data_IF_287957772680
#
_entry.id   IF_287957772680
#
_cell.length_a   1.000
_cell.length_b   1.000
_cell.length_c   1.000
_cell.angle_alpha   90.00
_cell.angle_beta   90.00
_cell.angle_gamma   90.00
#
_symmetry.space_group_name_H-M   'P 1'
#
loop_
_entity.id
_entity.type
_entity.pdbx_description
1 polymer ?
#
# COMPACT_ATOMS: atom_id res chain seq x y z
N UNK A 1 -14.85 7.10 -36.93
CA UNK A 1 -15.10 7.81 -35.86
C UNK A 1 -15.42 6.81 -34.78
N UNK A 2 -16.78 6.03 -34.82
CA UNK A 2 -17.43 4.59 -33.79
C UNK A 2 -16.35 4.07 -33.14
N UNK A 3 -15.26 3.67 -33.92
CA UNK A 3 -14.70 2.97 -33.39
C UNK A 3 -13.84 3.33 -32.21
N UNK A 4 -13.24 4.60 -32.51
CA UNK A 4 -12.27 5.65 -32.07
C UNK A 4 -12.94 6.07 -30.78
N UNK A 5 -14.10 6.57 -30.61
CA UNK A 5 -14.81 6.76 -29.69
C UNK A 5 -14.94 5.32 -28.37
N UNK A 6 -14.88 4.43 -29.25
CA UNK A 6 -14.83 3.19 -28.44
C UNK A 6 -13.77 2.88 -27.59
N UNK A 7 -12.80 2.91 -28.37
CA UNK A 7 -11.21 2.56 -28.07
C UNK A 7 -10.90 3.79 -26.82
N UNK A 8 -11.26 5.18 -26.72
CA UNK A 8 -10.97 6.04 -26.07
C UNK A 8 -11.72 5.64 -25.04
N UNK A 9 -12.68 5.10 -25.26
CA UNK A 9 -14.07 4.83 -23.67
C UNK A 9 -13.68 4.23 -22.84
N UNK A 10 -13.05 2.20 -23.71
CA UNK A 10 -12.29 1.08 -22.54
C UNK A 10 -11.21 1.80 -22.09
N UNK A 11 -10.35 2.35 -22.52
CA UNK A 11 -8.77 3.24 -21.81
C UNK A 11 -8.78 3.62 -20.95
N UNK A 12 -9.64 4.73 -20.90
CA UNK A 12 -10.47 5.44 -20.23
C UNK A 12 -11.11 4.60 -19.06
N UNK A 13 -11.59 3.92 -18.98
CA UNK A 13 -12.23 3.13 -17.76
C UNK A 13 -11.16 2.16 -17.37
N UNK A 14 -10.19 1.73 -18.39
CA UNK A 14 -9.19 1.03 -17.52
C UNK A 14 -8.10 1.77 -16.84
N UNK A 15 -7.69 2.77 -17.11
CA UNK A 15 -7.06 3.69 -16.32
C UNK A 15 -7.43 4.14 -15.17
N UNK A 16 -8.92 4.44 -15.18
CA UNK A 16 -9.51 4.63 -13.41
C UNK A 16 -9.55 3.52 -13.08
N UNK A 17 -10.04 2.21 -13.80
CA UNK A 17 -10.10 0.88 -12.65
C UNK A 17 -8.31 0.77 -11.96
N UNK A 18 -7.71 1.35 -12.97
CA UNK A 18 -5.48 1.79 -12.86
C UNK A 18 -5.82 2.15 -11.55
N UNK A 19 -6.06 3.45 -11.13
CA UNK A 19 -6.04 4.34 -10.28
C UNK A 19 -6.85 3.67 -9.27
N UNK A 20 -7.94 3.50 -9.50
CA UNK A 20 -8.66 2.99 -7.99
C UNK A 20 -8.21 2.09 -7.48
N UNK A 21 -7.67 1.00 -8.01
CA UNK A 21 -7.21 -0.43 -7.70
C UNK A 21 -5.84 -0.05 -7.17
N UNK A 22 -4.98 1.23 -7.47
CA UNK A 22 -3.87 1.38 -6.75
C UNK A 22 -3.86 2.28 -5.52
N UNK A 23 -4.79 2.80 -5.29
CA UNK A 23 -5.43 3.91 -4.42
C UNK A 23 -5.47 3.11 -3.22
N UNK A 24 -6.63 2.09 -3.76
CA UNK A 24 -6.96 0.78 -2.80
C UNK A 24 -5.85 0.01 -1.89
N UNK A 25 -4.91 -0.33 -2.84
CA UNK A 25 -3.66 -1.11 -2.33
C UNK A 25 -2.65 0.05 -1.82
N UNK A 26 -3.42 1.36 -1.49
CA UNK A 26 -2.24 2.26 -0.77
C UNK A 26 -1.13 2.19 -1.49
N UNK A 27 -1.00 2.13 -3.08
CA UNK A 27 0.57 2.77 -3.55
C UNK A 27 0.23 4.05 -3.24
N UNK A 28 2.37 4.56 -3.60
CA UNK A 28 2.27 5.62 -2.70
C UNK A 28 2.45 6.60 -4.49
N UNK A 29 1.91 8.21 -4.60
CA UNK A 29 1.16 8.66 -5.47
C UNK A 29 2.41 8.68 -6.60
N UNK A 30 3.70 8.37 -5.85
CA UNK A 30 4.65 8.74 -7.52
C UNK A 30 4.71 7.22 -7.95
N UNK A 31 4.06 6.34 -7.22
CA UNK A 31 3.55 4.71 -8.42
C UNK A 31 3.03 4.52 -9.27
N UNK A 32 2.17 5.56 -9.30
CA UNK A 32 1.20 5.31 -10.22
C UNK A 32 1.87 6.03 -11.41
N UNK A 33 2.54 7.00 -11.50
CA UNK A 33 3.62 8.14 -12.27
C UNK A 33 4.10 6.82 -13.22
N UNK A 34 4.89 6.29 -12.73
CA UNK A 34 5.81 5.20 -12.40
C UNK A 34 5.43 4.56 -13.70
N UNK A 35 4.32 3.69 -13.27
CA UNK A 35 3.47 2.31 -13.73
C UNK A 35 2.63 3.01 -15.44
N UNK A 36 1.86 4.37 -15.09
CA UNK A 36 1.18 4.94 -16.54
C UNK A 36 2.27 5.11 -17.51
N UNK A 37 3.86 5.93 -16.78
CA UNK A 37 4.46 6.18 -17.68
C UNK A 37 5.09 4.96 -18.92
N UNK A 38 5.94 4.10 -18.00
CA UNK A 38 6.26 3.44 -18.47
C UNK A 38 5.47 1.91 -19.12
N UNK A 39 4.21 1.57 -18.86
CA UNK A 39 3.25 0.73 -19.44
C UNK A 39 2.72 1.21 -19.99
N UNK A 40 1.60 2.11 -19.82
CA UNK A 40 0.40 2.70 -20.05
C UNK A 40 0.52 3.53 -21.54
N UNK A 41 1.22 4.28 -21.49
CA UNK A 41 1.93 5.71 -22.68
C UNK A 41 2.54 4.78 -23.57
N UNK A 42 3.72 3.93 -23.51
CA UNK A 42 4.09 3.02 -24.44
C UNK A 42 3.03 2.14 -25.32
N UNK A 43 2.36 1.51 -24.88
CA UNK A 43 1.37 0.58 -24.96
C UNK A 43 -0.02 1.48 -25.75
N UNK A 44 -0.50 2.66 -25.17
CA UNK A 44 -1.40 3.49 -26.39
C UNK A 44 -1.05 4.09 -27.36
N UNK A 45 1.18 4.27 -27.36
CA UNK A 45 1.53 4.71 -28.64
C UNK A 45 1.84 3.76 -29.29
N UNK A 46 1.80 2.73 -28.75
CA UNK A 46 1.96 1.30 -29.91
C UNK A 46 0.79 1.08 -30.92
N UNK A 47 -0.26 1.35 -29.89
CA UNK A 47 -1.76 1.16 -30.65
C UNK A 47 -1.84 1.75 -31.67
N UNK A 48 -2.22 3.48 -31.51
CA UNK A 48 -2.32 4.67 -32.18
C UNK A 48 -1.38 4.83 -33.25
N UNK A 49 0.20 4.03 -33.15
CA UNK A 49 0.66 3.98 -34.41
C UNK A 49 0.47 2.65 -35.47
N UNK A 50 0.22 1.55 -34.79
CA UNK A 50 -0.68 0.05 -35.62
C UNK A 50 -1.87 0.58 -35.89
N UNK A 51 -2.72 1.38 -35.08
CA UNK A 51 -3.69 1.97 -35.77
C UNK A 51 -3.82 2.81 -37.46
N UNK A 52 -2.73 3.95 -36.79
CA UNK A 52 -2.53 4.43 -38.15
C UNK A 52 -1.98 3.98 -39.33
N UNK A 53 -0.95 2.62 -39.12
CA UNK A 53 -0.42 1.67 -40.40
C UNK A 53 -1.59 0.57 -41.11
N UNK A 54 -3.16 0.27 -40.53
CA UNK A 54 -3.32 -0.96 -41.16
C UNK A 54 -5.07 -0.85 -40.97
N UNK A 55 -5.79 -1.57 -41.93
CA UNK A 55 -6.93 -1.17 -42.24
C UNK A 55 -8.17 -2.23 -41.94
N UNK A 56 -7.83 -2.81 -40.73
CA UNK A 56 -9.20 -4.26 -40.30
C UNK A 56 -8.57 -4.15 -38.76
N UNK A 57 -9.87 -4.31 -38.03
CA UNK A 57 -9.59 -4.22 -36.39
C UNK A 57 -9.51 -5.33 -35.61
N UNK A 58 -10.18 -6.59 -36.66
CA UNK A 58 -10.27 -7.87 -35.69
C UNK A 58 -8.92 -8.99 -35.84
N UNK A 59 -8.44 -8.53 -36.69
CA UNK A 59 -6.85 -9.38 -36.81
C UNK A 59 -6.21 -8.99 -35.69
N UNK A 60 -6.42 -7.95 -34.91
CA UNK A 60 -5.16 -6.94 -34.23
C UNK A 60 -5.34 -7.34 -32.44
N UNK A 61 -6.84 -8.02 -31.65
CA UNK A 61 -6.40 -8.58 -30.75
C UNK A 61 -6.26 -10.06 -30.39
N UNK A 62 -5.99 -10.53 -31.34
CA UNK A 62 -5.25 -12.21 -31.81
C UNK A 62 -3.51 -12.22 -32.38
N UNK A 63 -3.13 -10.80 -32.51
CA UNK A 63 -1.97 -10.59 -33.09
C UNK A 63 -1.06 -11.15 -32.22
N UNK A 64 -0.09 -11.90 -31.97
CA UNK A 64 0.71 -12.73 -31.18
C UNK A 64 2.07 -11.69 -30.61
N UNK A 65 2.22 -10.94 -31.50
CA UNK A 65 3.26 -9.79 -31.75
C UNK A 65 2.58 -8.48 -30.54
N UNK A 66 1.42 -8.36 -30.73
CA UNK A 66 1.16 -7.16 -29.57
C UNK A 66 1.13 -8.07 -27.95
N UNK A 67 0.32 -8.86 -28.20
CA UNK A 67 0.72 -9.58 -26.71
C UNK A 67 2.17 -9.61 -26.30
N UNK A 68 3.18 -10.01 -27.19
CA UNK A 68 4.66 -9.44 -26.72
C UNK A 68 5.08 -8.76 -26.41
N UNK A 69 4.51 -7.68 -26.99
CA UNK A 69 5.05 -6.61 -27.04
C UNK A 69 4.33 -5.83 -25.50
N UNK A 70 3.06 -5.96 -25.40
CA UNK A 70 3.00 -5.76 -23.81
C UNK A 70 3.36 -6.57 -22.50
N UNK A 71 3.79 -7.55 -23.25
CA UNK A 71 4.51 -8.44 -22.34
C UNK A 71 5.95 -8.01 -21.80
N UNK A 72 6.46 -8.02 -22.77
CA UNK A 72 8.07 -7.21 -22.39
C UNK A 72 8.21 -6.22 -22.19
N UNK A 73 7.18 -4.92 -22.15
CA UNK A 73 7.03 -4.07 -21.92
C UNK A 73 7.01 -4.14 -20.44
N UNK A 74 5.67 -4.89 -20.04
CA UNK A 74 5.33 -4.83 -18.68
C UNK A 74 6.75 -5.83 -17.78
N UNK A 75 7.12 -6.86 -18.15
CA UNK A 75 8.22 -7.22 -17.68
C UNK A 75 9.58 -6.19 -17.80
N UNK A 76 9.96 -5.36 -18.15
CA UNK A 76 11.09 -4.44 -18.58
C UNK A 76 10.84 -3.24 -17.50
N UNK A 77 9.23 -2.93 -17.46
CA UNK A 77 8.53 -1.75 -16.56
C UNK A 77 9.08 -2.36 -15.06
N UNK A 78 8.71 -3.44 -14.78
CA UNK A 78 8.84 -4.46 -13.36
C UNK A 78 10.62 -4.75 -13.51
N UNK A 79 11.56 -4.74 -14.43
CA UNK A 79 12.80 -4.35 -13.73
C UNK A 79 13.32 -3.33 -13.76
N UNK A 80 12.81 -2.25 -14.85
CA UNK A 80 12.79 -1.00 -14.53
C UNK A 80 12.84 -0.15 -12.99
N UNK A 81 11.69 -0.55 -12.56
CA UNK A 81 11.40 0.19 -11.15
C UNK A 81 12.18 -0.68 -10.00
N UNK A 82 12.60 -1.36 -10.49
CA UNK A 82 13.95 -2.17 -9.51
C UNK A 82 14.75 -1.01 -8.65
N UNK A 83 15.31 -0.15 -9.97
CA UNK A 83 15.90 0.84 -9.54
C UNK A 83 15.71 1.95 -8.58
N UNK A 84 14.14 2.25 -8.24
CA UNK A 84 13.96 3.00 -7.13
C UNK A 84 13.70 2.49 -6.14
N UNK A 85 14.56 3.13 -4.69
CA UNK A 85 15.24 2.13 -3.57
C UNK A 85 14.46 2.77 -2.57
N UNK A 86 12.99 2.78 -2.76
CA UNK A 86 11.97 2.83 -1.78
C UNK A 86 11.47 1.42 -1.52
N UNK A 87 11.50 2.09 0.31
CA UNK A 87 10.71 0.50 0.99
C UNK A 87 11.98 -0.58 0.57
N UNK A 88 13.27 -0.48 0.45
CA UNK A 88 13.80 -1.48 0.08
C UNK A 88 14.90 -1.94 0.92
N UNK A 89 15.57 -0.75 1.99
CA UNK A 89 15.96 -0.93 3.08
C UNK A 89 14.93 -0.81 4.05
N UNK A 90 14.47 -2.07 4.96
CA UNK A 90 14.59 -1.85 6.27
C UNK A 90 15.32 -1.72 7.28
N UNK A 91 15.04 -0.25 7.78
CA UNK A 91 15.42 -0.49 9.15
C UNK A 91 14.84 0.20 10.17
N UNK A 92 14.43 -0.57 11.33
CA UNK A 92 13.41 -0.57 11.91
C UNK A 92 14.00 0.65 13.05
N UNK A 93 13.00 2.08 13.47
CA UNK A 93 13.77 2.68 14.35
C UNK A 93 14.01 2.36 15.81
N UNK A 94 14.38 3.41 16.57
CA UNK A 94 15.06 2.29 18.11
C UNK A 94 13.46 2.16 18.52
N UNK A 95 13.53 1.84 19.93
CA UNK A 95 12.62 1.29 20.61
C UNK A 95 12.82 2.69 22.17
N UNK A 96 11.78 3.77 21.85
CA UNK A 96 12.07 4.37 23.18
C UNK A 96 11.12 4.40 24.37
N UNK A 97 9.89 3.15 24.57
CA UNK A 97 9.21 2.69 25.27
C UNK A 97 7.77 2.01 24.77
N UNK A 98 7.18 1.24 25.21
CA UNK A 98 6.08 0.05 25.36
C UNK A 98 4.84 0.68 26.12
N UNK A 99 3.79 0.67 26.24
CA UNK A 99 2.60 0.72 26.99
C UNK A 99 3.00 -0.52 28.36
N UNK A 100 3.00 0.11 29.55
CA UNK A 100 2.02 -0.73 30.63
C UNK A 100 1.09 -1.89 30.35
N UNK A 101 1.65 -2.88 30.26
CA UNK A 101 0.32 -3.70 29.82
C UNK A 101 0.14 -4.57 31.30
N UNK A 102 -1.46 -4.68 30.84
CA UNK A 102 -2.38 -5.33 31.89
C UNK A 102 -1.41 -6.43 32.37
N UNK A 103 -1.47 -7.02 31.75
CA UNK A 103 -0.59 -8.90 31.87
C UNK A 103 0.52 -8.92 30.40
N UNK A 104 1.46 -10.36 31.40
CA UNK A 104 2.02 -10.24 30.13
C UNK A 104 1.77 -11.19 28.72
N UNK A 105 0.25 -11.87 28.82
CA UNK A 105 -0.73 -12.39 28.16
C UNK A 105 -1.01 -11.19 26.81
N UNK A 106 -1.69 -10.13 27.93
CA UNK A 106 -2.06 -9.09 26.69
C UNK A 106 -0.91 -8.31 25.96
N UNK A 107 0.25 -8.62 26.43
CA UNK A 107 1.67 -7.81 25.67
C UNK A 107 1.90 -9.28 24.40
N UNK A 108 1.54 -10.45 24.15
CA UNK A 108 1.75 -11.40 23.60
C UNK A 108 0.24 -11.44 22.33
N UNK A 109 -0.75 -11.07 22.71
CA UNK A 109 -1.95 -10.92 22.10
C UNK A 109 -1.52 -9.21 20.72
N UNK A 110 -1.07 -8.38 21.87
CA UNK A 110 -0.83 -7.28 21.06
C UNK A 110 0.57 -7.77 20.20
N UNK A 111 1.60 -7.75 20.22
CA UNK A 111 2.44 -8.08 19.47
C UNK A 111 2.09 -8.83 18.08
N UNK A 112 1.52 -10.20 18.25
CA UNK A 112 0.91 -10.80 17.34
C UNK A 112 0.13 -10.08 16.33
N UNK A 113 -0.94 -9.03 16.98
CA UNK A 113 -1.96 -8.34 16.42
C UNK A 113 -1.72 -6.99 15.20
N UNK A 114 -0.86 -6.73 16.44
CA UNK A 114 -0.32 -5.02 16.17
C UNK A 114 0.45 -4.35 15.78
N UNK A 115 2.19 -5.05 16.40
CA UNK A 115 3.16 -4.59 16.25
C UNK A 115 3.85 -4.85 15.01
N UNK A 116 3.17 -5.77 13.77
CA UNK A 116 3.59 -5.93 12.68
C UNK A 116 3.49 -5.25 11.33
N UNK A 117 2.55 -3.59 12.11
CA UNK A 117 2.50 -2.60 11.66
C UNK A 117 2.64 -1.64 12.30
N UNK A 118 2.32 -1.58 13.70
CA UNK A 118 2.51 -0.53 14.45
C UNK A 118 3.66 -0.10 15.64
N UNK A 119 4.40 -0.81 15.35
CA UNK A 119 5.41 -1.17 15.99
C UNK A 119 7.27 -0.73 15.42
N UNK A 120 8.54 -0.35 16.16
CA UNK A 120 9.61 0.02 15.60
C UNK A 120 10.03 -1.61 15.76
N UNK A 121 9.60 -3.15 15.48
CA UNK A 121 9.65 -4.57 15.38
C UNK A 121 9.48 -4.95 14.44
N UNK A 122 8.79 -4.18 13.19
CA UNK A 122 8.91 -4.77 12.43
C UNK A 122 9.42 -6.09 11.71
N UNK A 123 8.88 -7.34 11.52
CA UNK A 123 9.80 -8.09 10.82
C UNK A 123 9.20 -8.00 9.03
N UNK A 124 10.26 -7.81 8.75
CA UNK A 124 9.86 -7.54 7.41
C UNK A 124 10.23 -9.00 6.30
N UNK A 125 9.03 -9.77 5.64
CA UNK A 125 9.30 -10.86 5.10
C UNK A 125 10.21 -10.51 3.74
N UNK A 126 10.61 -11.49 2.88
CA UNK A 126 11.79 -10.93 2.01
C UNK A 126 11.22 -10.36 1.06
N UNK A 127 10.00 -11.36 0.44
CA UNK A 127 9.11 -10.04 -0.25
C UNK A 127 8.99 -8.78 -0.29
N UNK A 128 8.74 -7.99 0.50
CA UNK A 128 8.45 -7.15 1.08
C UNK A 128 9.88 -6.00 0.65
N UNK A 129 11.16 -6.42 0.04
CA UNK A 129 11.92 -5.69 -0.47
C UNK A 129 12.14 -5.69 -1.80
N UNK A 130 11.11 -6.03 -2.75
CA UNK A 130 10.91 -6.08 -4.17
C UNK A 130 9.69 -5.05 -4.45
N UNK A 131 9.89 -4.50 -5.54
CA UNK A 131 9.14 -3.54 -5.96
C UNK A 131 8.08 -4.44 -6.90
N UNK A 132 6.46 -3.82 -7.28
CA UNK A 132 6.05 -2.67 -6.49
C UNK A 132 5.64 -3.09 -4.50
N UNK A 133 5.77 -4.22 -4.22
CA UNK A 133 5.37 -4.46 -3.18
C UNK A 133 5.93 -3.76 -1.98
N UNK A 134 7.44 -3.96 -2.35
CA UNK A 134 7.99 -2.08 -1.38
C UNK A 134 7.59 -1.74 -0.66
N UNK A 135 7.16 -0.78 -2.18
CA UNK A 135 6.44 0.51 -1.95
C UNK A 135 5.06 0.66 -1.03
N UNK A 136 4.65 -0.45 -1.34
CA UNK A 136 3.21 -0.71 -0.73
C UNK A 136 3.47 -1.06 1.14
N UNK A 137 4.38 -1.95 1.30
CA UNK A 137 4.33 -2.39 2.75
C UNK A 137 5.10 -0.96 3.57
N UNK A 138 6.01 -0.31 2.51
CA UNK A 138 6.77 0.88 3.46
C UNK A 138 5.99 1.97 3.71
N UNK A 139 4.78 2.12 2.68
CA UNK A 139 3.66 3.05 2.66
C UNK A 139 3.07 2.61 4.28
N UNK A 140 2.27 1.66 4.26
CA UNK A 140 1.34 0.69 4.88
C UNK A 140 2.33 0.92 6.61
N UNK A 141 3.50 0.75 6.56
CA UNK A 141 4.07 0.39 8.12
C UNK A 141 3.83 2.29 8.58
N UNK A 142 4.91 2.93 7.61
CA UNK A 142 5.37 4.54 7.50
C UNK A 142 3.69 4.88 8.09
N UNK A 143 2.10 4.83 7.36
CA UNK A 143 1.07 5.51 7.87
C UNK A 143 0.74 4.70 9.43
N UNK A 144 0.53 3.52 9.62
CA UNK A 144 0.17 2.68 10.77
C UNK A 144 0.99 3.47 11.65
N UNK A 145 2.41 3.16 11.88
CA UNK A 145 3.43 3.83 12.94
C UNK A 145 2.79 5.07 13.48
N UNK A 146 2.52 6.23 12.34
CA UNK A 146 2.48 7.71 11.90
C UNK A 146 0.98 7.79 13.05
N UNK A 147 0.06 6.97 12.76
CA UNK A 147 -1.46 6.95 14.13
C UNK A 147 -1.13 7.20 15.17
N UNK A 148 -0.21 5.47 15.75
CA UNK A 148 -0.21 4.89 16.38
C UNK A 148 1.24 4.02 16.54
N UNK A 149 2.17 4.34 17.38
CA UNK A 149 3.65 3.33 17.49
C UNK A 149 3.51 2.86 19.20
N UNK A 150 3.76 1.76 18.77
CA UNK A 150 3.75 1.11 20.20
C UNK A 150 5.07 0.82 20.64
N UNK A 151 6.17 1.31 20.28
CA UNK A 151 7.48 1.33 20.64
C UNK A 151 8.17 2.68 20.91
N UNK A 152 7.24 3.67 20.54
CA UNK A 152 7.39 5.16 20.58
C UNK A 152 6.45 5.59 21.60
N UNK A 153 5.93 4.58 22.88
CA UNK A 153 4.66 5.22 23.70
C UNK A 153 4.90 6.09 24.92
N UNK A 154 6.45 6.19 25.52
CA UNK A 154 7.30 6.79 26.20
C UNK A 154 7.00 8.18 25.74
N UNK A 155 6.92 8.44 24.57
CA UNK A 155 6.85 9.73 23.84
C UNK A 155 6.15 10.53 23.86
N UNK A 156 4.69 10.09 24.17
CA UNK A 156 3.25 10.37 24.15
C UNK A 156 2.97 10.73 25.44
N UNK A 157 3.04 12.36 26.23
CA UNK A 157 2.72 12.71 27.50
C UNK A 157 1.35 12.44 27.45
N UNK A 158 0.49 12.70 26.35
CA UNK A 158 -0.93 12.29 26.70
C UNK A 158 -1.42 10.99 27.24
N UNK A 159 -0.52 9.89 26.99
CA UNK A 159 -0.46 8.79 27.29
C UNK A 159 -0.11 8.53 28.66
N UNK A 160 0.26 9.32 29.72
CA UNK A 160 0.45 9.41 31.02
C UNK A 160 -0.51 9.76 31.58
N UNK A 161 -1.39 9.30 32.24
CA UNK A 161 -2.31 9.69 32.92
C UNK A 161 -2.10 9.81 34.19
N UNK A 162 -2.65 10.82 35.02
CA UNK A 162 -2.70 10.62 36.44
C UNK A 162 -3.12 9.65 37.41
N UNK A 163 -2.97 9.49 38.27
CA UNK A 163 -3.78 8.08 39.03
C UNK A 163 -4.99 8.76 39.02
N UNK A 164 -5.39 10.30 39.06
CA UNK A 164 -6.65 9.96 39.78
C UNK A 164 -7.68 10.17 38.38
N UNK A 165 -6.84 10.75 36.69
CA UNK A 165 -7.71 10.75 35.55
C UNK A 165 -7.87 9.74 34.94
N UNK A 166 -6.65 8.72 35.91
CA UNK A 166 -6.62 6.76 35.20
C UNK A 166 -7.99 5.81 36.50
N UNK A 167 -8.23 6.82 37.52
CA UNK A 167 -9.56 6.41 38.72
C UNK A 167 -10.93 6.76 37.92
N UNK A 168 -10.94 8.27 37.66
CA UNK A 168 -12.07 8.87 37.32
C UNK A 168 -12.24 7.74 35.86
N UNK A 169 -11.35 7.37 34.75
CA UNK A 169 -12.25 6.83 33.40
C UNK A 169 -12.31 5.62 33.49
N UNK A 170 -11.51 4.70 34.12
CA UNK A 170 -12.37 3.80 34.89
C UNK A 170 -13.38 3.72 35.83
N UNK A 171 -13.76 4.54 36.66
CA UNK A 171 -15.07 4.68 37.36
C UNK A 171 -16.19 5.00 35.98
N UNK A 172 -15.69 5.64 34.95
CA UNK A 172 -16.64 5.90 34.17
C UNK A 172 -16.92 5.08 33.21
N UNK A 173 -16.13 3.94 32.47
CA UNK A 173 -15.93 2.53 32.17
C UNK A 173 -16.85 1.68 32.67
N UNK A 174 -16.54 1.64 34.23
CA UNK A 174 -17.49 0.55 35.26
C UNK A 174 -18.91 1.45 34.69
N UNK A 175 -19.14 2.23 34.86
CA UNK A 175 -20.59 2.58 34.79
C UNK A 175 -21.29 2.55 33.36
N UNK A 176 -20.26 2.19 32.59
CA UNK A 176 -21.23 2.15 30.84
C UNK A 176 -22.09 0.79 31.30
N UNK A 177 -23.17 0.94 30.45
CA UNK A 177 -23.76 -0.31 30.61
C UNK A 177 -23.25 -1.49 30.18
N UNK A 178 -22.75 -2.55 30.27
CA UNK A 178 -22.43 -3.51 29.37
C UNK A 178 -21.69 -4.22 29.90
N UNK A 179 -20.69 -3.58 30.50
CA UNK A 179 -19.22 -4.06 31.19
C UNK A 179 -18.92 -4.59 32.50
N UNK A 180 -20.02 -4.43 33.50
CA UNK A 180 -19.97 -5.28 34.67
C UNK A 180 -20.60 -6.52 34.58
N UNK A 181 -20.71 -7.04 33.43
CA UNK A 181 -21.31 -8.66 33.67
C UNK A 181 -19.44 -9.42 33.75
N UNK A 182 -19.36 -9.98 35.03
CA UNK A 182 -18.81 -11.06 35.30
C UNK A 182 -19.65 -12.51 34.99
#
# INVERSE_FOLDING_TARGET
MKTFRSTAVVVGFMCLAFIGISVLIGMPPFGFVVIIGFVAAPTAWYIVRAQRASTSTVSRLTNMRLLTVIFAATLGTLVVIQAIPYGRSYSNPPITGEPEWATPRTRELMVRACFGCHSNEVEYPSYASVAPISWVVASHVSEGRGKVNYSEFDSRPEAKLTKSELAELVAGLKNTPGMTGG
#
